data_IF_269822171873
#
_entry.id   IF_269822171873
#
_cell.length_a   1.000
_cell.length_b   1.000
_cell.length_c   1.000
_cell.angle_alpha   90.00
_cell.angle_beta   90.00
_cell.angle_gamma   90.00
#
_symmetry.space_group_name_H-M   'P 1'
#
loop_
_entity.id
_entity.type
_entity.pdbx_description
1 polymer ?
#
# COMPACT_ATOMS: atom_id res chain seq x y z
N UNK A 1 24.29 7.27 3.59
CA UNK A 1 23.45 8.06 2.46
C UNK A 1 21.76 7.97 2.59
N UNK A 2 21.58 9.54 3.03
CA UNK A 2 20.07 9.83 3.40
C UNK A 2 19.54 9.87 2.05
N UNK A 3 18.41 9.66 1.95
CA UNK A 3 17.31 9.35 1.03
C UNK A 3 17.39 10.97 -0.28
N UNK A 4 17.21 11.68 1.07
CA UNK A 4 17.37 13.01 0.09
C UNK A 4 18.18 13.40 -0.84
N UNK A 5 19.35 12.70 -0.74
CA UNK A 5 20.42 12.73 -2.21
C UNK A 5 20.50 12.15 -3.19
N UNK A 6 18.97 10.72 -3.37
CA UNK A 6 19.31 10.65 -4.74
C UNK A 6 18.15 11.18 -5.60
N UNK A 7 17.25 12.63 -5.33
CA UNK A 7 16.62 13.24 -6.08
C UNK A 7 16.94 14.68 -6.67
N UNK A 8 18.30 15.16 -5.99
CA UNK A 8 18.72 16.04 -6.48
C UNK A 8 19.05 15.80 -8.19
N UNK A 9 19.45 14.83 -8.45
CA UNK A 9 19.99 14.48 -10.04
C UNK A 9 18.97 14.10 -11.23
N UNK A 10 17.42 14.39 -10.60
CA UNK A 10 16.57 14.47 -12.13
C UNK A 10 16.73 16.10 -12.45
N UNK A 11 17.42 16.99 -12.00
CA UNK A 11 17.02 18.50 -12.53
C UNK A 11 18.53 18.56 -13.57
N UNK A 12 18.12 18.21 -14.95
CA UNK A 12 18.45 18.50 -16.14
C UNK A 12 17.55 18.32 -17.39
N UNK A 13 16.66 18.83 -17.84
CA UNK A 13 15.90 19.14 -19.20
C UNK A 13 14.57 18.50 -18.65
N UNK A 14 13.73 20.01 -18.56
CA UNK A 14 12.31 19.86 -18.67
C UNK A 14 11.76 20.59 -17.49
N UNK A 15 11.32 22.02 -17.69
CA UNK A 15 10.62 22.68 -16.79
C UNK A 15 9.05 22.31 -16.44
N UNK A 16 9.29 21.03 -16.01
CA UNK A 16 7.78 20.55 -15.02
C UNK A 16 8.05 20.82 -13.81
N UNK A 17 7.46 21.67 -13.47
CA UNK A 17 7.50 22.01 -11.44
C UNK A 17 7.21 20.65 -10.70
N UNK A 18 8.15 19.80 -10.37
CA UNK A 18 7.68 18.49 -9.79
C UNK A 18 7.34 18.81 -8.61
N UNK A 19 6.11 19.03 -8.21
CA UNK A 19 5.12 19.15 -6.46
C UNK A 19 5.63 17.84 -6.00
N UNK A 20 6.19 18.23 -4.91
CA UNK A 20 6.89 16.78 -4.42
C UNK A 20 5.80 17.45 -2.76
N UNK A 21 4.42 16.68 -3.15
CA UNK A 21 3.64 16.71 -1.60
C UNK A 21 4.16 15.76 -0.90
N UNK A 22 4.66 15.79 0.71
CA UNK A 22 4.86 15.59 1.66
C UNK A 22 3.60 14.51 2.09
N UNK A 23 3.27 13.61 1.80
CA UNK A 23 2.06 13.10 1.77
C UNK A 23 2.55 11.74 3.16
N UNK A 24 2.27 11.53 4.28
CA UNK A 24 2.02 10.90 5.12
C UNK A 24 1.26 9.18 5.05
N UNK A 25 2.14 9.03 3.81
CA UNK A 25 0.92 7.49 3.11
C UNK A 25 1.88 6.34 3.54
N UNK A 26 0.97 5.20 4.03
CA UNK A 26 1.68 4.20 4.63
C UNK A 26 1.11 3.24 3.10
N UNK A 27 2.39 2.37 2.53
CA UNK A 27 2.46 1.37 1.95
C UNK A 27 2.11 -0.07 2.42
N UNK A 28 0.68 -0.63 2.84
CA UNK A 28 0.13 -1.99 3.65
C UNK A 28 0.13 -3.21 2.61
N UNK A 29 0.76 -4.23 3.00
CA UNK A 29 0.73 -5.43 2.62
C UNK A 29 0.67 -6.36 3.23
N UNK A 30 -0.52 -7.51 3.10
CA UNK A 30 -0.68 -8.54 3.67
C UNK A 30 -1.04 -9.74 3.30
N UNK A 31 -0.99 -11.46 4.00
CA UNK A 31 -1.20 -12.11 2.61
C UNK A 31 -2.69 -12.51 3.26
N UNK A 32 -3.39 -13.13 2.24
CA UNK A 32 -4.63 -13.92 3.31
C UNK A 32 -4.99 -14.99 2.24
N UNK A 33 -5.88 -16.13 2.59
CA UNK A 33 -6.22 -17.29 1.71
C UNK A 33 -7.02 -16.91 0.55
N UNK A 34 -6.96 -17.50 -0.65
CA UNK A 34 -7.50 -17.04 -1.57
C UNK A 34 -8.96 -17.25 -1.78
N UNK A 35 -9.53 -17.79 -0.73
CA UNK A 35 -11.14 -17.77 -0.63
C UNK A 35 -11.37 -16.45 0.05
N UNK A 36 -10.36 -16.31 0.81
CA UNK A 36 -10.48 -14.46 1.57
C UNK A 36 -10.06 -13.40 0.54
N UNK A 37 -9.58 -13.52 -0.62
CA UNK A 37 -9.08 -12.69 -1.56
C UNK A 37 -10.21 -11.58 -2.16
N UNK A 38 -11.45 -12.07 -2.41
CA UNK A 38 -12.53 -11.54 -2.74
C UNK A 38 -12.98 -10.25 -1.71
N UNK A 39 -13.14 -11.43 -0.39
CA UNK A 39 -13.74 -10.24 0.60
C UNK A 39 -12.50 -9.20 1.31
N UNK A 40 -11.30 -9.32 1.19
CA UNK A 40 -10.35 -8.40 1.52
C UNK A 40 -10.21 -7.30 0.48
N UNK A 41 -10.49 -7.72 -0.81
CA UNK A 41 -10.51 -6.76 -1.45
C UNK A 41 -11.59 -5.25 -1.28
N UNK A 42 -12.76 -6.35 -1.38
CA UNK A 42 -14.39 -5.64 -1.07
C UNK A 42 -13.96 -4.64 0.03
N UNK A 43 -13.67 -5.25 1.27
CA UNK A 43 -13.22 -4.01 2.33
C UNK A 43 -12.21 -3.28 2.32
N UNK A 44 -11.04 -3.52 1.54
CA UNK A 44 -10.27 -2.43 1.82
C UNK A 44 -10.72 -1.29 0.64
N UNK A 45 -11.29 -1.70 -0.66
CA UNK A 45 -12.02 -0.87 -1.43
C UNK A 45 -13.14 0.19 -1.01
N UNK A 46 -14.29 -0.78 -0.27
CA UNK A 46 -14.84 -0.11 0.96
C UNK A 46 -14.89 1.04 1.56
N UNK A 47 -13.26 1.07 2.23
CA UNK A 47 -12.96 1.41 3.27
C UNK A 47 -11.73 3.08 3.03
N UNK A 48 -11.45 2.53 1.83
CA UNK A 48 -10.40 3.64 0.96
C UNK A 48 -11.03 4.33 -0.26
N UNK A 49 -12.30 3.74 -0.37
CA UNK A 49 -13.02 4.29 -2.33
C UNK A 49 -12.09 4.12 -3.36
N UNK A 50 -10.84 3.16 -2.91
CA UNK A 50 -9.55 2.71 -4.28
C UNK A 50 -9.60 1.40 -4.18
N UNK A 51 -9.69 0.77 -5.42
CA UNK A 51 -9.06 -0.59 -5.64
C UNK A 51 -7.88 -0.96 -5.24
N UNK A 52 -7.68 -1.77 -4.37
CA UNK A 52 -6.48 -2.19 -4.39
C UNK A 52 -5.82 -3.28 -5.64
N UNK A 53 -4.26 -3.31 -5.42
CA UNK A 53 -3.64 -4.28 -5.88
C UNK A 53 -4.00 -5.75 -5.40
N UNK A 54 -3.88 -6.60 -5.97
CA UNK A 54 -3.85 -7.82 -5.56
C UNK A 54 -3.19 -9.04 -6.69
N UNK A 55 -2.16 -10.17 -6.08
CA UNK A 55 -1.21 -11.01 -6.77
C UNK A 55 -1.66 -12.35 -6.25
N UNK A 56 -1.17 -13.16 -6.34
CA UNK A 56 -0.77 -14.53 -6.00
C UNK A 56 0.40 -14.37 -4.87
N UNK A 57 0.54 -15.09 -4.18
CA UNK A 57 1.87 -15.18 -3.58
C UNK A 57 2.70 -16.69 -4.22
N UNK A 58 4.39 -15.99 -4.27
CA UNK A 58 5.04 -17.21 -4.78
C UNK A 58 5.52 -17.55 -3.16
N UNK A 59 4.93 -17.59 -2.07
CA UNK A 59 6.12 -17.72 -0.83
C UNK A 59 5.44 -19.23 -0.52
N UNK A 60 5.22 -20.10 -1.61
CA UNK A 60 5.34 -21.25 -1.30
C UNK A 60 3.91 -21.82 -0.08
N UNK A 61 3.14 -21.03 0.24
CA UNK A 61 2.03 -21.24 0.68
C UNK A 61 0.85 -21.94 -0.44
N UNK A 62 0.34 -22.98 -0.55
CA UNK A 62 -0.71 -23.17 -1.52
C UNK A 62 -1.76 -22.23 -0.98
N UNK A 63 -2.02 -21.52 -2.13
CA UNK A 63 -3.77 -20.98 -2.50
C UNK A 63 -3.70 -19.75 -1.38
N UNK A 64 -2.65 -18.45 -1.56
CA UNK A 64 -3.09 -17.24 -0.82
C UNK A 64 -2.29 -16.32 -1.98
N UNK A 65 -2.55 -14.97 -1.80
CA UNK A 65 -2.69 -13.74 -2.38
C UNK A 65 -2.29 -12.65 -1.37
N UNK A 66 -1.82 -12.14 -2.23
CA UNK A 66 -0.88 -10.27 -1.18
C UNK A 66 -1.98 -9.61 -1.91
N UNK A 67 -2.24 -8.80 -0.60
CA UNK A 67 -3.32 -7.54 -1.06
C UNK A 67 -2.49 -6.60 -0.60
N UNK A 68 -2.39 -5.85 -1.71
CA UNK A 68 -1.24 -4.32 -1.58
C UNK A 68 -2.21 -2.57 -1.68
N UNK A 69 -2.04 -2.33 -0.74
CA UNK A 69 -2.67 -0.63 -1.13
C UNK A 69 -1.86 0.55 -0.24
N UNK A 70 -2.29 1.59 -0.70
CA UNK A 70 -1.79 2.69 -0.01
C UNK A 70 -2.97 3.51 1.35
N UNK A 71 -2.42 3.73 1.95
CA UNK A 71 -3.54 4.67 2.84
C UNK A 71 -3.07 6.35 3.62
N UNK A 72 -3.34 6.95 4.44
CA UNK A 72 -3.17 7.94 5.25
C UNK A 72 -2.94 7.22 6.36
N UNK A 73 -1.69 7.92 7.26
CA UNK A 73 -0.69 7.16 8.48
C UNK A 73 -2.31 7.18 9.48
N UNK A 74 -3.32 8.47 9.70
CA UNK A 74 -4.67 8.31 9.85
C UNK A 74 -5.52 7.51 9.99
N UNK A 75 -6.09 6.77 8.92
CA UNK A 75 -6.32 6.09 8.47
C UNK A 75 -5.85 4.31 8.43
N UNK A 76 -4.77 4.37 8.82
CA UNK A 76 -4.22 2.97 8.41
C UNK A 76 -4.81 2.00 10.27
N UNK A 77 -4.29 2.63 11.41
CA UNK A 77 -4.96 1.55 12.76
C UNK A 77 -6.63 1.45 12.30
N UNK A 78 -7.22 2.00 11.85
CA UNK A 78 -8.99 1.76 12.14
C UNK A 78 -8.98 0.72 10.75
N UNK A 79 -8.18 1.20 9.79
CA UNK A 79 -8.69 0.01 8.63
C UNK A 79 -7.52 -1.54 9.09
N UNK A 80 -6.62 -1.67 9.82
CA UNK A 80 -5.68 -2.90 10.20
C UNK A 80 -6.91 -3.45 11.00
N UNK A 81 -7.15 -2.94 11.95
CA UNK A 81 -8.66 -3.42 12.57
C UNK A 81 -9.23 -3.53 12.46
N UNK A 82 -9.69 -3.70 11.85
CA UNK A 82 -10.85 -4.07 11.21
C UNK A 82 -10.94 -5.35 10.18
N UNK A 83 -9.59 -5.35 9.44
CA UNK A 83 -8.81 -6.10 8.56
C UNK A 83 -8.88 -7.74 9.24
N UNK A 84 -8.15 -7.56 10.35
CA UNK A 84 -7.65 -8.28 11.66
C UNK A 84 -9.01 -8.85 12.11
N UNK A 85 -9.88 -8.09 12.43
CA UNK A 85 -11.31 -8.68 12.99
C UNK A 85 -11.89 -9.28 11.82
N UNK A 86 -12.20 -8.94 11.06
CA UNK A 86 -13.59 -9.84 9.83
C UNK A 86 -12.88 -10.83 9.07
N UNK A 87 -11.42 -10.52 8.74
CA UNK A 87 -10.25 -11.38 7.58
C UNK A 87 -9.59 -12.75 8.82
N UNK A 88 -9.63 -12.42 9.91
CA UNK A 88 -8.78 -13.08 11.13
C UNK A 88 -7.20 -12.95 10.49
N UNK A 89 -7.15 -11.79 9.93
CA UNK A 89 -5.41 -11.64 9.50
C UNK A 89 -4.36 -11.25 10.82
N UNK A 90 -3.27 -11.83 10.96
CA UNK A 90 -2.42 -11.66 12.54
C UNK A 90 -1.38 -11.23 11.82
N UNK A 91 -0.91 -10.74 10.57
CA UNK A 91 -0.15 -10.44 10.78
C UNK A 91 0.25 -9.30 9.27
N UNK A 92 0.60 -7.93 9.41
CA UNK A 92 1.16 -6.93 8.50
C UNK A 92 1.93 -6.33 8.22
N UNK A 93 2.51 -6.13 6.89
CA UNK A 93 4.14 -5.51 6.45
C UNK A 93 2.96 -3.90 6.12
N UNK A 94 3.68 -2.90 7.41
CA UNK A 94 3.57 -1.49 6.69
C UNK A 94 4.45 -0.86 6.86
N UNK A 95 5.08 0.08 5.50
CA UNK A 95 5.99 0.78 5.35
C UNK A 95 5.78 2.29 4.91
N UNK A 96 6.76 2.87 5.44
CA UNK A 96 6.36 4.31 5.55
C UNK A 96 6.92 4.46 3.38
N UNK A 97 5.50 5.00 2.66
CA UNK A 97 5.59 4.83 1.01
C UNK A 97 5.77 6.69 0.48
N UNK A 98 6.90 7.43 0.06
CA UNK A 98 6.65 8.29 -0.48
C UNK A 98 6.36 8.29 -1.75
N UNK A 99 4.93 8.71 -2.07
CA UNK A 99 4.78 8.88 -3.54
C UNK A 99 4.90 9.94 -3.92
N UNK A 100 5.27 9.93 -5.55
CA UNK A 100 5.85 10.50 -6.47
C UNK A 100 4.72 10.71 -7.53
N UNK A 101 4.10 11.51 -7.73
CA UNK A 101 3.48 11.71 -8.83
C UNK A 101 4.16 12.38 -10.14
N UNK A 102 4.26 11.69 -11.53
CA UNK A 102 4.68 12.52 -12.66
C UNK A 102 3.56 13.12 -13.41
N UNK A 103 3.60 13.89 -13.79
CA UNK A 103 2.84 14.73 -14.18
C UNK A 103 3.53 15.43 -15.69
#
# INVERSE_FOLDING_TARGET
MTFEKSFAKVSKNGGGQMRQETFTKKLIQFCVPSVKAGDARRLVSQFLSVKPWSRSSDLGHTDSYIITFICDQMTVNDLLTKLAKQLEIAEFVVTDTVLVKFV
#
